data_IF_324044232546
#
_entry.id   IF_324044232546
#
_cell.length_a   1.000
_cell.length_b   1.000
_cell.length_c   1.000
_cell.angle_alpha   90.00
_cell.angle_beta   90.00
_cell.angle_gamma   90.00
#
_symmetry.space_group_name_H-M   'P 1'
#
loop_
_entity.id
_entity.type
_entity.pdbx_description
1 polymer ?
#
# COMPACT_ATOMS: atom_id res chain seq x y z
N UNK A 1 -16.45 -23.76 -44.50
CA UNK A 1 -16.89 -24.43 -43.38
C UNK A 1 -16.85 -22.97 -42.32
N UNK A 2 -16.46 -22.05 -43.05
CA UNK A 2 -15.38 -20.67 -42.56
C UNK A 2 -16.20 -19.76 -41.59
N UNK A 3 -17.27 -19.83 -42.30
CA UNK A 3 -18.44 -18.48 -42.24
C UNK A 3 -18.99 -18.20 -40.48
N UNK A 4 -19.02 -20.15 -39.72
CA UNK A 4 -19.53 -20.20 -38.63
C UNK A 4 -18.31 -19.92 -37.57
N UNK A 5 -17.23 -20.23 -37.76
CA UNK A 5 -16.11 -19.90 -36.84
C UNK A 5 -15.90 -18.76 -36.45
N UNK A 6 -16.09 -17.57 -37.60
CA UNK A 6 -15.71 -16.38 -37.34
C UNK A 6 -16.74 -16.02 -36.49
N UNK A 7 -18.02 -16.07 -36.88
CA UNK A 7 -19.11 -15.58 -35.55
C UNK A 7 -19.25 -16.08 -34.52
N UNK A 8 -18.72 -16.98 -34.04
CA UNK A 8 -18.21 -17.44 -32.90
C UNK A 8 -17.00 -16.53 -32.42
N UNK A 9 -15.96 -16.38 -32.65
CA UNK A 9 -14.73 -15.84 -32.23
C UNK A 9 -15.13 -14.15 -31.87
N UNK A 10 -16.06 -13.66 -32.80
CA UNK A 10 -16.65 -12.41 -32.10
C UNK A 10 -17.79 -12.26 -31.32
N UNK A 11 -18.45 -13.26 -30.80
CA UNK A 11 -19.27 -13.55 -30.17
C UNK A 11 -18.89 -13.40 -28.29
N UNK A 12 -17.54 -14.16 -28.72
CA UNK A 12 -16.93 -13.95 -27.01
C UNK A 12 -15.78 -12.64 -26.59
N UNK A 13 -15.46 -12.04 -27.77
CA UNK A 13 -15.25 -10.74 -27.36
C UNK A 13 -15.76 -9.79 -26.52
N UNK A 14 -17.27 -9.94 -26.46
CA UNK A 14 -18.12 -8.86 -25.91
C UNK A 14 -18.16 -9.20 -24.79
N UNK A 15 -18.04 -10.61 -24.09
CA UNK A 15 -18.43 -10.76 -22.72
C UNK A 15 -17.50 -9.91 -21.76
N UNK A 16 -16.61 -9.10 -21.79
CA UNK A 16 -15.16 -8.53 -20.74
C UNK A 16 -15.40 -6.85 -20.31
N UNK A 17 -16.50 -6.07 -19.79
CA UNK A 17 -16.38 -5.56 -18.90
C UNK A 17 -17.29 -5.31 -18.13
N UNK A 18 -17.67 -5.80 -16.88
CA UNK A 18 -18.98 -5.29 -16.13
C UNK A 18 -17.71 -4.62 -14.79
N UNK A 19 -18.56 -3.22 -14.78
CA UNK A 19 -17.95 -2.25 -13.84
C UNK A 19 -18.22 -3.00 -12.44
N UNK A 20 -17.14 -3.35 -11.76
CA UNK A 20 -16.75 -3.96 -10.18
C UNK A 20 -17.52 -2.69 -9.49
N UNK A 21 -18.50 -3.45 -8.58
CA UNK A 21 -18.90 -2.42 -7.04
C UNK A 21 -18.83 -1.49 -6.32
N UNK A 22 -18.93 -1.12 -5.88
CA UNK A 22 -17.78 -0.10 -4.71
C UNK A 22 -18.13 -0.68 -3.82
N UNK A 23 -17.77 -1.59 -3.19
CA UNK A 23 -18.29 -2.08 -2.15
C UNK A 23 -17.27 -1.33 -0.35
N UNK A 24 -17.43 -2.15 0.53
CA UNK A 24 -16.64 -1.32 1.37
C UNK A 24 -15.25 -1.67 1.83
N UNK A 25 -14.88 -2.94 1.38
CA UNK A 25 -13.47 -2.95 1.51
C UNK A 25 -12.96 -2.37 0.28
N UNK A 26 -13.60 -1.88 -1.23
CA UNK A 26 -12.75 -1.16 -2.17
C UNK A 26 -12.62 0.43 -1.59
N UNK A 27 -13.57 0.70 -1.09
CA UNK A 27 -13.66 1.98 -0.36
C UNK A 27 -12.27 2.18 0.89
N UNK A 28 -12.50 1.59 1.31
CA UNK A 28 -11.33 1.43 2.49
C UNK A 28 -9.58 1.43 1.77
N UNK A 29 -9.67 1.00 1.08
CA UNK A 29 -8.61 1.11 -0.14
C UNK A 29 -8.36 2.14 -0.98
N UNK A 30 -9.38 2.75 -1.24
CA UNK A 30 -9.85 4.27 -1.97
C UNK A 30 -9.16 5.44 -1.13
N UNK A 31 -9.78 4.76 0.36
CA UNK A 31 -9.14 5.89 1.11
C UNK A 31 -8.06 6.10 1.55
N UNK A 32 -7.41 4.87 2.09
CA UNK A 32 -6.22 4.85 2.24
C UNK A 32 -5.19 5.38 1.20
N UNK A 33 -5.77 5.19 -0.05
CA UNK A 33 -4.66 5.44 -1.02
C UNK A 33 -4.99 7.32 -1.29
N UNK A 34 -6.35 8.23 -1.08
CA UNK A 34 -6.59 9.25 -0.65
C UNK A 34 -5.56 9.67 0.37
N UNK A 35 -5.59 9.09 1.34
CA UNK A 35 -4.56 9.93 2.58
C UNK A 35 -2.76 9.74 1.82
N UNK A 36 -3.00 8.37 1.10
CA UNK A 36 -1.55 8.61 0.52
C UNK A 36 -1.11 10.05 -0.63
N UNK A 37 -2.09 10.39 -0.61
CA UNK A 37 -1.89 11.96 -1.70
C UNK A 37 -2.21 11.69 -3.25
N UNK A 38 -3.12 10.08 -3.46
CA UNK A 38 -3.11 9.80 -4.94
C UNK A 38 -4.36 10.46 -5.42
N UNK A 39 -4.49 11.24 -6.25
CA UNK A 39 -5.86 12.16 -6.78
C UNK A 39 -7.00 11.37 -6.99
N UNK A 40 -6.73 10.25 -8.17
CA UNK A 40 -7.53 9.84 -8.53
C UNK A 40 -8.77 9.22 -7.61
N UNK A 41 -7.62 8.10 -6.24
CA UNK A 41 -8.09 7.36 -5.36
C UNK A 41 -9.23 8.35 -4.43
N UNK A 42 -8.72 9.72 -4.53
CA UNK A 42 -9.37 10.93 -3.48
C UNK A 42 -10.65 11.04 -4.33
N UNK A 43 -10.84 11.24 -5.90
CA UNK A 43 -11.67 11.94 -6.68
C UNK A 43 -12.80 10.79 -6.56
N UNK A 44 -12.07 9.14 -6.58
CA UNK A 44 -13.25 8.08 -6.33
C UNK A 44 -14.32 7.55 -5.08
N UNK A 45 -13.13 7.66 -4.01
CA UNK A 45 -13.95 8.06 -2.84
C UNK A 45 -14.41 8.74 -2.49
N UNK A 46 -14.55 10.05 -2.42
CA UNK A 46 -15.13 11.68 -2.52
C UNK A 46 -16.90 11.08 -3.53
N UNK A 47 -16.65 10.41 -4.30
CA UNK A 47 -17.27 10.34 -5.30
C UNK A 47 -18.42 9.59 -5.00
N UNK A 48 -18.25 8.19 -4.67
CA UNK A 48 -18.72 6.83 -4.51
C UNK A 48 -19.06 6.35 -3.22
N UNK A 49 -18.08 7.09 -2.00
CA UNK A 49 -17.87 6.02 -0.65
C UNK A 49 -18.21 7.12 0.30
N UNK A 50 -19.32 7.90 0.02
CA UNK A 50 -20.02 9.16 1.14
C UNK A 50 -20.90 7.72 2.11
N UNK A 51 -21.53 7.25 1.30
CA UNK A 51 -22.73 6.64 2.56
C UNK A 51 -22.39 5.02 3.05
N UNK A 52 -20.85 5.16 3.19
CA UNK A 52 -19.99 3.91 3.73
C UNK A 52 -19.55 4.57 5.19
N UNK A 53 -19.34 4.08 6.13
CA UNK A 53 -18.84 4.20 7.23
C UNK A 53 -17.52 3.47 7.18
N UNK A 54 -16.35 4.23 7.20
CA UNK A 54 -14.74 4.34 6.82
C UNK A 54 -14.35 3.90 7.83
N UNK A 55 -13.43 2.76 8.17
CA UNK A 55 -13.06 2.55 9.54
C UNK A 55 -11.18 3.15 9.25
N UNK A 56 -10.49 3.16 7.98
CA UNK A 56 -8.77 3.91 7.70
C UNK A 56 -9.39 4.96 7.16
N UNK A 57 -10.26 6.12 7.44
CA UNK A 57 -10.48 6.98 7.58
C UNK A 57 -9.06 8.35 7.45
N UNK A 58 -8.45 9.31 7.21
CA UNK A 58 -7.36 10.07 7.16
C UNK A 58 -6.79 10.66 8.41
N UNK A 59 -8.19 10.63 9.52
CA UNK A 59 -7.84 11.18 11.01
C UNK A 59 -7.13 10.02 11.57
N UNK A 60 -8.08 8.38 11.19
CA UNK A 60 -7.53 7.00 11.65
C UNK A 60 -5.81 7.05 11.30
N UNK A 61 -5.87 6.82 9.99
CA UNK A 61 -4.63 6.73 9.31
C UNK A 61 -3.42 7.85 9.76
N UNK A 62 -3.61 8.87 10.37
CA UNK A 62 -2.77 10.11 10.73
C UNK A 62 -2.43 9.51 12.00
N UNK A 63 -3.27 9.52 12.80
CA UNK A 63 -2.66 8.87 13.91
C UNK A 63 -2.42 7.77 14.05
N UNK A 64 -2.41 6.88 13.65
CA UNK A 64 -1.48 6.04 13.44
C UNK A 64 0.40 6.15 12.75
N UNK A 65 -0.13 7.19 12.63
CA UNK A 65 1.30 7.43 11.43
C UNK A 65 1.84 8.27 12.96
N UNK A 66 1.32 9.15 13.10
CA UNK A 66 1.97 9.70 14.59
C UNK A 66 2.59 9.21 15.61
N UNK A 67 1.73 8.25 15.79
CA UNK A 67 2.09 6.90 16.74
C UNK A 67 3.56 6.15 16.44
N UNK A 68 3.63 5.75 14.81
CA UNK A 68 4.53 4.91 14.47
C UNK A 68 5.84 6.20 13.99
N UNK A 69 5.80 7.66 14.17
CA UNK A 69 6.58 8.70 14.27
C UNK A 69 7.20 8.48 15.66
N UNK A 70 6.72 8.66 17.08
CA UNK A 70 6.44 8.20 17.76
C UNK A 70 7.25 6.82 18.66
N UNK A 71 8.29 6.62 17.70
CA UNK A 71 8.98 5.05 17.76
C UNK A 71 8.11 3.72 18.26
N UNK A 72 6.56 3.75 18.14
CA UNK A 72 5.96 2.46 18.28
C UNK A 72 6.50 1.32 17.00
N UNK A 73 6.75 0.54 17.65
CA UNK A 73 6.46 -0.52 16.43
C UNK A 73 5.73 -0.76 15.41
N UNK A 74 5.68 -1.11 14.28
CA UNK A 74 4.93 -1.60 13.31
C UNK A 74 3.53 -2.65 13.74
N UNK A 75 4.19 -3.29 14.78
CA UNK A 75 2.82 -4.50 15.14
C UNK A 75 2.46 -4.03 16.14
N UNK A 76 3.21 -3.48 17.16
CA UNK A 76 1.60 -2.11 18.36
C UNK A 76 0.87 -1.46 17.21
N UNK A 77 1.04 -0.70 16.25
CA UNK A 77 0.24 0.00 15.69
C UNK A 77 -0.77 -1.18 14.69
N UNK A 78 -0.67 -2.14 14.38
CA UNK A 78 -1.12 -2.93 13.88
C UNK A 78 -2.78 -3.15 14.73
N UNK A 79 -1.08 -3.71 16.09
CA UNK A 79 -2.75 -4.08 17.10
C UNK A 79 -3.65 -3.08 17.49
N UNK A 80 -3.25 -1.77 17.64
CA UNK A 80 -4.07 -0.54 18.26
C UNK A 80 -4.86 0.06 17.53
N UNK A 81 -4.14 -0.39 16.11
CA UNK A 81 -5.09 0.61 14.88
C UNK A 81 -5.52 -0.47 13.59
N UNK A 82 -5.58 -1.48 14.05
CA UNK A 82 -6.03 -2.66 12.46
C UNK A 82 -4.95 -3.59 11.77
N UNK A 83 -5.19 -4.13 11.46
CA UNK A 83 -4.16 -4.99 10.41
C UNK A 83 -4.24 -4.52 9.93
N UNK A 84 -4.92 -3.45 8.69
CA UNK A 84 -4.98 -3.11 7.41
C UNK A 84 -4.59 -1.95 7.54
N UNK A 85 -3.99 -1.13 8.71
CA UNK A 85 -3.68 -0.09 8.97
C UNK A 85 -2.10 0.38 8.41
N UNK A 86 -1.25 -0.11 8.19
CA UNK A 86 0.14 -0.45 7.72
C UNK A 86 -0.12 0.03 6.12
N UNK A 87 -1.30 -0.13 5.36
CA UNK A 87 -1.68 0.28 4.30
C UNK A 87 -2.13 1.57 3.83
N UNK A 88 -1.90 2.15 4.74
CA UNK A 88 -2.04 3.57 5.07
C UNK A 88 -0.75 4.64 5.02
N UNK A 89 0.52 4.03 4.97
CA UNK A 89 1.36 4.16 5.27
C UNK A 89 2.66 4.58 3.74
N UNK A 90 3.20 5.11 2.99
CA UNK A 90 4.44 4.78 2.16
C UNK A 90 5.79 4.10 2.85
N UNK A 91 5.81 3.79 1.16
CA UNK A 91 6.92 3.10 1.83
C UNK A 91 8.04 3.24 2.14
N UNK A 92 8.24 4.88 2.17
CA UNK A 92 9.13 6.05 2.77
C UNK A 92 8.76 5.68 3.97
N UNK A 93 7.34 6.13 4.73
CA UNK A 93 7.30 5.84 6.06
C UNK A 93 7.55 4.74 6.53
N UNK A 94 7.53 3.70 6.08
CA UNK A 94 7.62 2.32 6.50
C UNK A 94 9.07 2.21 6.93
N UNK A 95 10.10 2.49 5.73
CA UNK A 95 11.50 2.57 6.26
C UNK A 95 12.22 3.37 6.81
N UNK A 96 11.39 5.05 7.45
CA UNK A 96 11.96 5.63 8.03
C UNK A 96 11.76 5.28 9.82
N UNK A 97 10.11 5.02 9.88
CA UNK A 97 10.22 4.83 10.87
C UNK A 97 9.28 3.48 11.45
N UNK A 98 8.96 2.42 10.34
CA UNK A 98 9.18 1.03 10.59
C UNK A 98 10.07 0.10 11.11
N UNK A 99 11.12 0.75 11.12
CA UNK A 99 12.11 -0.17 11.52
C UNK A 99 13.15 0.17 13.14
N UNK A 100 12.25 0.78 14.01
CA UNK A 100 12.76 0.64 15.42
C UNK A 100 12.70 -0.63 16.12
N UNK A 101 13.92 -0.88 16.37
CA UNK A 101 14.28 -2.64 16.93
C UNK A 101 14.18 -1.96 18.54
N UNK A 102 13.30 -2.11 19.23
CA UNK A 102 12.83 -2.04 20.80
C UNK A 102 13.19 -3.16 20.98
N UNK A 103 13.47 -4.32 20.58
CA UNK A 103 13.41 -5.93 20.62
C UNK A 103 14.26 -6.59 19.76
N UNK A 104 14.46 -6.46 18.45
CA UNK A 104 15.22 -7.77 17.46
C UNK A 104 16.86 -7.70 17.69
N UNK A 105 16.97 -8.28 18.90
CA UNK A 105 18.22 -9.28 19.13
C UNK A 105 18.23 -10.22 17.96
N UNK A 106 19.74 -10.12 17.63
CA UNK A 106 19.84 -11.44 16.57
C UNK A 106 19.20 -11.12 14.65
N UNK A 107 19.94 -9.91 14.09
CA UNK A 107 21.41 -10.76 13.18
C UNK A 107 22.22 -9.40 12.20
N UNK A 108 22.85 -9.67 12.44
CA UNK A 108 23.98 -8.73 11.70
C UNK A 108 24.33 -9.66 10.09
N UNK A 109 24.56 -8.46 8.87
CA UNK A 109 25.45 -8.90 8.08
C UNK A 109 26.79 -7.69 8.57
N UNK A 110 27.73 -8.01 8.62
CA UNK A 110 28.92 -7.81 8.27
C UNK A 110 28.79 -7.09 6.90
N UNK A 111 29.07 -5.18 7.03
CA UNK A 111 29.88 -4.10 5.81
C UNK A 111 31.15 -3.97 6.63
N UNK A 112 31.87 -5.04 6.08
CA UNK A 112 33.59 -5.03 5.91
C UNK A 112 34.10 -3.65 5.05
N UNK A 113 34.69 -2.62 6.05
CA UNK A 113 35.08 -1.72 4.65
C UNK A 113 36.12 -2.58 3.93
N UNK A 114 35.82 -1.39 3.14
CA UNK A 114 37.02 -1.59 1.96
C UNK A 114 37.41 -0.37 1.60
N UNK A 115 38.58 -0.01 2.50
CA UNK A 115 39.56 0.85 2.30
C UNK A 115 40.41 0.39 1.41
N UNK A 116 41.02 1.60 0.11
CA UNK A 116 41.48 2.09 -1.09
C UNK A 116 42.16 1.26 -1.23
N UNK A 117 42.75 0.94 -2.99
CA UNK A 117 43.95 0.77 -3.07
C UNK A 117 43.85 0.91 -4.62
N UNK A 118 44.84 1.97 -4.81
CA UNK A 118 45.25 2.88 -5.58
C UNK A 118 46.08 2.29 -6.49
N UNK A 119 45.82 1.23 -7.78
CA UNK A 119 46.89 0.79 -8.70
C UNK A 119 47.61 1.67 -9.42
N UNK A 120 49.03 1.60 -9.18
CA UNK A 120 50.22 2.55 -9.59
C UNK A 120 50.44 1.88 -11.37
N UNK A 121 51.13 2.83 -11.98
CA UNK A 121 52.28 3.06 -12.68
C UNK A 121 52.94 1.82 -12.56
N UNK A 122 52.91 1.25 -13.87
CA UNK A 122 53.93 0.77 -14.60
C UNK A 122 53.76 0.18 -16.43
#
# INVERSE_FOLDING_TARGET
MDRFFFAFIMMVLTAGCQPQPFDQERCEQLSMKSFKGIPHSAQLFKNHCQHLTIVYHQQHCQKALESLILQHSLKEIKEKFGEKIEHCFTSNDLKKFGQNPSHEASNVPNRGALSGQIELLK
#
